data_IF_922301596820
#
_entry.id   IF_922301596820
#
_cell.length_a   1.000
_cell.length_b   1.000
_cell.length_c   1.000
_cell.angle_alpha   90.00
_cell.angle_beta   90.00
_cell.angle_gamma   90.00
#
_symmetry.space_group_name_H-M   'P 1'
#
loop_
_entity.id
_entity.type
_entity.pdbx_description
1 polymer ?
#
# COMPACT_ATOMS: atom_id res chain seq x y z
N UNK A 1 -0.47 7.31 8.81
CA UNK A 1 -0.57 7.43 7.53
C UNK A 1 -1.82 7.54 6.80
N UNK A 2 -2.35 7.98 5.75
CA UNK A 2 -3.89 8.24 5.28
C UNK A 2 -4.16 8.23 3.97
N UNK A 3 -5.24 7.82 3.70
CA UNK A 3 -5.61 7.67 2.28
C UNK A 3 -5.52 9.51 1.76
N UNK A 4 -5.11 9.42 0.44
CA UNK A 4 -4.74 10.37 -0.52
C UNK A 4 -5.84 11.53 -0.95
N UNK A 5 -6.10 12.43 -1.52
CA UNK A 5 -7.32 13.56 -1.84
C UNK A 5 -7.96 12.79 -3.46
N UNK A 6 -8.82 13.26 -3.86
CA UNK A 6 -9.21 12.95 -5.28
C UNK A 6 -7.89 13.78 -6.04
N UNK A 7 -8.18 14.81 -5.82
CA UNK A 7 -7.29 16.02 -6.35
C UNK A 7 -5.67 16.13 -6.09
N UNK A 8 -5.47 15.37 -5.28
CA UNK A 8 -3.91 14.78 -5.56
C UNK A 8 -3.63 13.44 -6.54
N UNK A 9 -4.61 12.82 -6.10
CA UNK A 9 -4.35 11.57 -7.39
C UNK A 9 -4.64 12.56 -8.91
N UNK A 10 -5.30 13.15 -8.90
CA UNK A 10 -4.95 13.70 -10.23
C UNK A 10 -4.18 14.32 -11.03
N UNK A 11 -3.88 15.34 -10.00
CA UNK A 11 -2.23 15.54 -10.43
C UNK A 11 -1.06 14.86 -10.69
N UNK A 12 -1.28 13.47 -10.07
CA UNK A 12 -0.26 12.69 -9.90
C UNK A 12 -0.31 11.73 -11.56
N UNK A 13 -1.86 11.18 -11.69
CA UNK A 13 -1.80 10.67 -13.25
C UNK A 13 -1.91 11.89 -13.90
N UNK A 14 -2.46 12.91 -13.98
CA UNK A 14 -1.88 13.77 -15.28
C UNK A 14 -0.23 13.64 -15.18
N UNK A 15 0.32 14.18 -14.29
CA UNK A 15 2.16 14.06 -15.11
C UNK A 15 2.29 12.62 -15.24
N UNK A 16 2.04 11.26 -14.44
CA UNK A 16 2.54 10.30 -15.11
C UNK A 16 2.00 9.95 -16.62
N UNK A 17 1.14 10.38 -17.07
CA UNK A 17 0.61 10.23 -18.01
C UNK A 17 1.12 10.91 -19.49
N UNK A 18 1.44 12.56 -18.77
CA UNK A 18 2.48 13.17 -19.86
C UNK A 18 3.65 12.56 -20.00
N UNK A 19 4.32 11.85 -19.26
CA UNK A 19 5.46 11.25 -19.08
C UNK A 19 5.85 10.06 -20.29
N UNK A 20 6.39 9.66 -21.35
CA UNK A 20 6.26 8.64 -22.17
C UNK A 20 7.12 7.27 -21.86
N UNK A 21 7.64 7.22 -20.60
CA UNK A 21 7.90 5.90 -20.22
C UNK A 21 7.17 5.51 -19.11
N UNK A 22 7.81 3.86 -19.05
CA UNK A 22 7.00 3.46 -18.06
C UNK A 22 7.25 3.81 -16.54
N UNK A 23 6.04 4.08 -15.93
CA UNK A 23 5.47 4.28 -14.47
C UNK A 23 5.63 3.11 -13.61
N UNK A 24 6.59 3.56 -12.53
CA UNK A 24 6.46 2.45 -11.65
C UNK A 24 6.11 2.74 -10.41
N UNK A 25 5.08 2.43 -9.36
CA UNK A 25 5.00 2.94 -8.05
C UNK A 25 5.69 2.48 -7.19
N UNK A 26 6.31 2.87 -6.22
CA UNK A 26 6.84 2.27 -4.77
C UNK A 26 6.26 2.35 -3.57
N UNK A 27 5.94 1.46 -3.33
CA UNK A 27 4.42 1.45 -2.26
C UNK A 27 5.44 1.35 -0.91
N UNK A 28 5.51 2.24 -0.28
CA UNK A 28 6.28 2.65 1.22
C UNK A 28 5.09 2.89 2.48
N UNK A 29 4.93 1.82 3.33
CA UNK A 29 4.48 2.05 4.41
C UNK A 29 4.02 1.39 5.57
N UNK A 30 2.95 1.53 6.46
CA UNK A 30 3.33 0.08 7.85
C UNK A 30 2.23 -1.13 6.81
N UNK A 31 2.82 -2.29 7.76
CA UNK A 31 2.35 -3.59 6.76
C UNK A 31 1.42 -3.66 8.03
N UNK A 32 -0.15 -3.16 7.52
CA UNK A 32 -0.84 -3.44 8.33
C UNK A 32 -2.23 -3.35 7.06
N UNK A 33 -3.56 -3.59 7.64
CA UNK A 33 -4.86 -3.46 6.70
C UNK A 33 -5.12 -1.84 5.82
N UNK A 34 -4.54 -1.25 7.14
CA UNK A 34 -4.49 0.18 6.26
C UNK A 34 -3.63 1.10 5.40
N UNK A 35 -2.64 0.22 5.76
CA UNK A 35 -1.44 0.26 4.99
C UNK A 35 -1.73 -0.11 3.82
N UNK A 36 -2.42 -1.28 2.96
CA UNK A 36 -2.80 -1.81 2.06
C UNK A 36 -4.11 -1.45 1.21
N UNK A 37 -4.98 -1.03 2.59
CA UNK A 37 -6.22 -0.05 1.84
C UNK A 37 -5.68 0.85 1.21
N UNK A 38 -4.56 1.96 1.86
CA UNK A 38 -3.91 2.96 0.88
C UNK A 38 -3.55 2.96 0.08
N UNK A 39 -2.66 1.51 0.23
CA UNK A 39 -1.93 1.33 -0.92
C UNK A 39 -3.08 1.24 -2.74
N UNK A 40 -3.92 0.50 -2.26
CA UNK A 40 -5.17 -0.17 -3.34
C UNK A 40 -5.47 1.07 -3.56
N UNK A 41 -5.97 1.79 -3.33
CA UNK A 41 -6.91 2.90 -2.86
C UNK A 41 -6.11 4.21 -4.09
N UNK A 42 -5.02 4.16 -3.50
CA UNK A 42 -3.83 4.90 -4.48
C UNK A 42 -3.63 4.65 -5.63
N UNK A 43 -3.84 2.73 -6.28
CA UNK A 43 -3.58 2.26 -7.57
C UNK A 43 -4.53 2.57 -8.22
N UNK A 44 -6.18 2.36 -8.07
CA UNK A 44 -7.13 2.52 -8.18
C UNK A 44 -7.23 4.03 -8.39
N UNK A 45 -7.14 4.94 -7.60
CA UNK A 45 -7.55 6.21 -8.23
C UNK A 45 -6.57 6.75 -9.13
N UNK A 46 -5.55 6.49 -9.70
CA UNK A 46 -4.43 6.93 -10.04
C UNK A 46 -4.98 6.21 -11.55
N UNK A 47 -4.65 5.02 -11.26
CA UNK A 47 -4.84 3.94 -12.47
C UNK A 47 -3.80 4.36 -13.87
N UNK A 48 -2.70 4.48 -13.46
CA UNK A 48 -1.60 4.88 -14.54
C UNK A 48 -0.58 4.28 -14.28
N UNK A 49 -0.01 3.47 -13.67
CA UNK A 49 1.35 2.81 -13.23
C UNK A 49 1.58 1.37 -14.17
N UNK A 50 2.59 1.17 -14.97
CA UNK A 50 2.95 -0.06 -15.52
C UNK A 50 3.22 -1.03 -14.30
N UNK A 51 3.83 -0.86 -13.39
CA UNK A 51 3.94 -1.63 -12.33
C UNK A 51 3.79 -0.80 -10.84
N UNK A 52 3.80 -1.60 -9.86
CA UNK A 52 3.07 -1.22 -8.27
C UNK A 52 4.21 -2.33 -7.51
N UNK A 53 5.59 -1.92 -6.85
CA UNK A 53 5.99 -2.26 -6.07
C UNK A 53 6.03 -2.11 -4.01
N UNK A 54 5.67 -2.64 -3.55
CA UNK A 54 5.63 -2.86 -2.28
C UNK A 54 7.18 -3.05 -1.83
N UNK A 55 7.94 -1.72 -1.51
CA UNK A 55 9.51 -1.59 -0.87
C UNK A 55 9.74 -1.93 0.73
N UNK A 56 8.60 -1.55 0.95
CA UNK A 56 8.48 -1.61 2.67
C UNK A 56 6.91 -1.08 3.53
N UNK A 57 6.84 -1.55 4.34
CA UNK A 57 7.16 -2.83 5.36
C UNK A 57 6.72 -3.90 4.74
N UNK A 58 7.77 -5.32 4.46
CA UNK A 58 6.93 -6.63 3.81
C UNK A 58 6.87 -7.22 5.00
N UNK A 59 6.14 -8.70 4.81
CA UNK A 59 5.89 -9.67 5.67
C UNK A 59 7.23 -9.60 6.48
N UNK A 60 8.39 -10.20 5.45
CA UNK A 60 9.58 -11.28 5.42
C UNK A 60 10.62 -10.12 6.27
N UNK A 61 10.07 -8.72 6.14
CA UNK A 61 10.92 -7.95 6.93
C UNK A 61 10.70 -7.93 8.24
N UNK A 62 9.61 -7.92 8.23
CA UNK A 62 8.80 -8.10 9.64
C UNK A 62 9.65 -9.16 10.23
N UNK A 63 9.99 -10.15 9.50
CA UNK A 63 9.86 -11.26 10.03
C UNK A 63 11.35 -11.69 10.03
N UNK A 64 12.57 -10.93 9.61
CA UNK A 64 13.79 -11.23 9.29
C UNK A 64 14.65 -10.21 10.02
N UNK A 65 14.16 -9.39 10.83
CA UNK A 65 13.88 -8.44 11.75
C UNK A 65 13.47 -8.00 13.01
N UNK A 66 12.51 -8.78 13.48
CA UNK A 66 11.90 -9.44 14.33
C UNK A 66 10.99 -7.82 14.99
N UNK A 67 10.45 -7.51 13.88
CA UNK A 67 9.65 -6.15 14.37
C UNK A 67 8.68 -6.24 15.00
N UNK A 68 8.07 -6.10 16.22
CA UNK A 68 7.21 -6.16 17.32
C UNK A 68 6.15 -5.56 16.15
N UNK A 69 5.02 -6.42 16.09
CA UNK A 69 3.45 -5.78 15.43
C UNK A 69 2.82 -5.20 16.71
N UNK A 70 2.12 -3.65 16.23
CA UNK A 70 1.64 -2.75 16.69
C UNK A 70 0.18 -3.95 17.23
N UNK A 71 -0.53 -4.31 18.17
CA UNK A 71 -1.83 -5.28 18.89
C UNK A 71 -3.29 -4.44 18.59
N UNK A 72 -3.00 -3.33 17.85
CA UNK A 72 -4.38 -2.25 18.61
C UNK A 72 -5.12 -2.31 16.86
N UNK A 73 -4.69 -3.70 15.98
CA UNK A 73 -5.29 -3.22 14.92
C UNK A 73 -6.53 -4.44 14.47
N UNK A 74 -5.76 -5.47 16.31
CA UNK A 74 -6.74 -6.93 15.83
C UNK A 74 -8.44 -7.06 15.89
N UNK A 75 -8.82 -6.09 16.40
CA UNK A 75 -10.39 -5.98 16.70
C UNK A 75 -11.05 -5.22 15.46
N UNK A 76 -10.30 -4.54 14.44
CA UNK A 76 -11.14 -4.03 13.25
C UNK A 76 -11.64 -4.83 12.07
N UNK A 77 -12.74 -3.99 11.71
CA UNK A 77 -13.43 -5.15 10.36
C UNK A 77 -12.30 -5.10 9.01
N UNK A 78 -11.47 -4.57 9.34
CA UNK A 78 -10.51 -4.60 7.90
C UNK A 78 -9.32 -5.67 8.45
N UNK A 79 -9.54 -6.35 9.85
CA UNK A 79 -8.32 -7.26 10.12
C UNK A 79 -8.62 -8.79 9.52
N UNK A 80 -9.33 -9.20 10.17
CA UNK A 80 -9.62 -10.70 9.36
C UNK A 80 -9.51 -10.85 8.05
N UNK A 81 -9.67 -9.97 6.76
CA UNK A 81 -9.41 -10.45 5.43
C UNK A 81 -7.66 -10.29 5.38
N UNK A 82 -7.01 -8.81 6.03
CA UNK A 82 -5.66 -8.80 6.08
C UNK A 82 -5.17 -10.06 6.77
N UNK A 83 -5.42 -10.53 7.92
CA UNK A 83 -4.49 -11.62 8.30
C UNK A 83 -4.63 -13.04 7.52
N UNK A 84 -6.05 -12.88 6.69
CA UNK A 84 -5.88 -14.31 6.25
C UNK A 84 -5.47 -14.40 4.60
N UNK A 85 -5.09 -13.08 4.44
CA UNK A 85 -3.99 -13.15 2.91
C UNK A 85 -2.77 -12.94 3.25
N UNK A 86 -1.92 -12.38 4.41
CA UNK A 86 -1.14 -11.78 4.85
C UNK A 86 0.02 -12.63 5.77
N UNK A 87 -0.83 -13.32 6.77
CA UNK A 87 0.02 -13.75 7.75
C UNK A 87 -0.30 -15.52 7.90
N UNK A 88 -0.60 -15.73 7.12
CA UNK A 88 -0.74 -17.14 6.64
C UNK A 88 0.57 -18.12 6.02
N UNK A 89 0.64 -18.96 7.70
CA UNK A 89 1.88 -20.12 7.30
C UNK A 89 0.93 -21.36 6.75
#
# INVERSE_FOLDING_TARGET
MGFGSQSYADVVRDRVTADPRDAVLLAVGDFDCSGEDIERDRVERTGCWSSVTRVLLTYEQMRAYGLLATEGKRGGPRWPPFARLRLRH
#
